data_IF_943689884697
#
_entry.id   IF_943689884697
#
_cell.length_a   1.000
_cell.length_b   1.000
_cell.length_c   1.000
_cell.angle_alpha   90.00
_cell.angle_beta   90.00
_cell.angle_gamma   90.00
#
_symmetry.space_group_name_H-M   'P 1'
#
loop_
_entity.id
_entity.type
_entity.pdbx_description
1 polymer ?
#
# COMPACT_ATOMS: atom_id res chain seq x y z
N UNK A 1 -15.76 -9.92 -10.91
CA UNK A 1 -14.57 -10.64 -10.61
C UNK A 1 -14.67 -10.49 -9.46
N UNK A 2 -14.22 -11.85 -8.49
CA UNK A 2 -14.12 -12.23 -7.39
C UNK A 2 -12.85 -11.13 -6.41
N UNK A 3 -13.42 -10.49 -5.59
CA UNK A 3 -12.03 -9.38 -4.68
C UNK A 3 -12.31 -10.20 -3.44
N UNK A 4 -11.32 -11.26 -3.26
CA UNK A 4 -11.52 -12.08 -2.05
C UNK A 4 -10.47 -11.62 -1.49
N UNK A 5 -9.97 -10.99 -1.21
CA UNK A 5 -8.02 -10.13 -0.26
C UNK A 5 -9.04 -8.64 0.56
N UNK A 6 -8.07 -9.04 1.66
CA UNK A 6 -8.94 -7.99 2.45
C UNK A 6 -7.75 -7.08 2.66
N UNK A 7 -7.59 -5.30 2.40
CA UNK A 7 -6.70 -4.72 2.21
C UNK A 7 -7.24 -3.03 3.55
N UNK A 8 -5.97 -3.39 4.30
CA UNK A 8 -6.19 -1.99 5.54
C UNK A 8 -4.91 -0.89 4.79
N UNK A 9 -4.96 0.30 5.07
CA UNK A 9 -4.26 1.22 4.02
C UNK A 9 -3.40 1.93 5.10
N UNK A 10 -2.49 2.23 6.02
CA UNK A 10 -1.58 2.68 7.02
C UNK A 10 -1.10 3.87 6.02
N UNK A 11 -1.21 5.07 6.71
CA UNK A 11 -0.28 6.54 6.07
C UNK A 11 0.37 6.95 7.45
N UNK A 12 1.69 7.14 7.36
CA UNK A 12 2.23 8.25 8.11
C UNK A 12 2.31 9.48 7.39
N UNK A 13 2.04 10.64 8.16
CA UNK A 13 2.36 11.85 8.22
C UNK A 13 3.05 13.04 8.96
N UNK A 14 3.38 13.14 8.94
CA UNK A 14 3.88 14.88 10.15
C UNK A 14 2.86 15.67 10.39
N UNK A 15 3.04 16.11 11.56
CA UNK A 15 2.13 16.90 11.99
C UNK A 15 3.23 17.87 13.33
N UNK A 16 3.34 19.20 12.48
CA UNK A 16 4.34 20.04 13.28
C UNK A 16 3.29 20.54 14.91
N UNK A 17 3.97 20.40 15.87
CA UNK A 17 2.96 20.98 17.25
C UNK A 17 3.15 22.42 16.98
N UNK A 18 2.54 22.88 17.76
CA UNK A 18 2.55 24.74 16.85
C UNK A 18 2.85 25.72 18.09
N UNK A 19 2.85 24.59 19.52
CA UNK A 19 3.79 25.37 20.69
C UNK A 19 5.38 25.14 20.68
N UNK A 20 5.53 23.51 20.46
CA UNK A 20 7.07 23.25 20.63
C UNK A 20 7.91 23.26 19.41
N UNK A 21 6.90 23.79 18.17
CA UNK A 21 7.81 23.59 17.09
C UNK A 21 8.21 22.39 16.30
N UNK A 22 7.93 21.00 16.81
CA UNK A 22 8.55 19.61 17.03
C UNK A 22 7.56 19.06 15.89
N UNK A 23 8.32 18.22 15.37
CA UNK A 23 7.39 17.82 13.83
C UNK A 23 7.63 15.97 14.37
N UNK A 24 6.35 15.36 14.53
CA UNK A 24 5.66 13.86 15.18
C UNK A 24 5.71 13.67 13.81
N UNK A 25 5.63 12.21 13.63
CA UNK A 25 5.04 11.20 12.80
C UNK A 25 3.56 10.86 13.78
N UNK A 26 3.04 10.97 12.77
CA UNK A 26 0.97 10.61 13.15
C UNK A 26 1.09 9.41 12.17
N UNK A 27 0.05 8.47 12.32
CA UNK A 27 -0.22 7.23 11.62
C UNK A 27 -1.86 6.77 11.88
N UNK A 28 -2.14 6.60 10.55
CA UNK A 28 -3.62 6.70 10.23
C UNK A 28 -3.86 5.68 9.58
N UNK A 29 -4.99 4.81 9.86
CA UNK A 29 -5.78 3.53 9.36
C UNK A 29 -6.87 4.14 8.75
N UNK A 30 -6.92 3.08 7.30
CA UNK A 30 -8.17 3.42 6.28
C UNK A 30 -8.60 2.01 5.87
N UNK A 31 -9.69 1.55 5.66
CA UNK A 31 -10.88 2.37 6.61
C UNK A 31 -10.61 2.52 7.95
N UNK A 32 -11.44 3.40 8.95
CA UNK A 32 -11.40 3.40 10.39
C UNK A 32 -11.48 2.43 11.03
N UNK A 33 -12.47 1.16 10.19
CA UNK A 33 -12.94 0.39 10.80
C UNK A 33 -12.87 -0.88 9.70
N UNK A 34 -12.76 -2.28 9.71
CA UNK A 34 -12.80 -3.17 8.90
C UNK A 34 -11.58 -2.91 7.81
N UNK A 35 -12.00 -3.35 7.11
CA UNK A 35 -11.42 -3.81 5.74
C UNK A 35 -11.85 -3.16 3.98
N UNK A 36 -10.91 -2.83 3.18
CA UNK A 36 -11.52 -2.74 1.89
C UNK A 36 -11.30 -4.06 1.36
N UNK A 37 -12.20 -4.46 0.52
CA UNK A 37 -12.23 -5.89 -0.38
C UNK A 37 -10.92 -5.23 -1.59
N UNK A 38 -10.47 -5.82 -1.65
CA UNK A 38 -9.14 -5.75 -3.10
C UNK A 38 -8.66 -6.89 -3.86
N UNK A 39 -7.99 -6.83 -4.91
CA UNK A 39 -7.34 -8.25 -5.22
C UNK A 39 -5.76 -7.39 -5.93
N UNK A 40 -5.14 -8.55 -6.01
CA UNK A 40 -3.78 -8.64 -6.81
C UNK A 40 -3.63 -9.23 -7.99
N UNK A 41 -2.92 -8.34 -8.62
CA UNK A 41 -2.53 -8.94 -9.97
C UNK A 41 -1.12 -8.69 -10.88
N UNK A 42 -1.41 -8.77 -11.48
CA UNK A 42 -0.03 -8.75 -12.67
C UNK A 42 1.00 -8.16 -11.56
N UNK A 43 1.86 -9.52 -11.51
CA UNK A 43 2.84 -10.35 -10.92
C UNK A 43 4.01 -9.54 -11.77
N UNK A 44 4.84 -8.44 -11.86
CA UNK A 44 6.57 -8.60 -11.89
C UNK A 44 7.48 -9.16 -11.10
N UNK A 45 8.94 -10.05 -10.77
CA UNK A 45 8.90 -10.09 -9.60
C UNK A 45 10.72 -9.70 -10.38
N UNK A 46 11.86 -9.07 -9.42
CA UNK A 46 12.98 -9.25 -9.42
C UNK A 46 13.71 -9.96 -8.58
N UNK A 47 14.89 -10.79 -8.74
CA UNK A 47 15.56 -10.99 -7.33
C UNK A 47 17.03 -10.42 -7.75
N UNK A 48 17.54 -9.58 -7.14
CA UNK A 48 18.79 -8.69 -6.68
C UNK A 48 19.61 -9.16 -5.98
N UNK A 49 20.70 -10.12 -6.21
CA UNK A 49 22.24 -10.35 -5.24
C UNK A 49 23.06 -9.81 -5.27
N UNK A 50 23.37 -8.58 -4.43
CA UNK A 50 25.13 -8.80 -4.22
C UNK A 50 25.20 -8.94 -3.11
N UNK A 51 26.77 -9.81 -3.34
CA UNK A 51 27.23 -10.63 -2.08
C UNK A 51 27.68 -9.47 -0.57
N UNK A 52 27.05 -10.17 0.65
CA UNK A 52 26.42 -10.79 0.84
C UNK A 52 25.27 -11.13 1.07
N UNK A 53 24.19 -10.47 0.48
CA UNK A 53 22.33 -10.17 0.76
C UNK A 53 21.89 -10.08 -0.85
N UNK A 54 20.63 -10.66 -0.35
CA UNK A 54 19.68 -10.95 -1.35
C UNK A 54 18.36 -10.13 -1.27
N UNK A 55 18.01 -9.11 -2.31
CA UNK A 55 16.99 -8.33 -2.04
C UNK A 55 15.63 -9.15 -3.16
N UNK A 56 14.76 -9.71 -2.59
CA UNK A 56 13.50 -10.00 -3.62
C UNK A 56 12.52 -8.58 -3.28
N UNK A 57 12.36 -8.47 -4.70
CA UNK A 57 11.48 -6.97 -5.50
C UNK A 57 10.49 -7.57 -5.93
N UNK A 58 9.27 -7.11 -5.49
CA UNK A 58 7.91 -7.81 -6.75
C UNK A 58 7.29 -6.55 -6.49
N UNK A 59 6.77 -6.59 -7.72
CA UNK A 59 5.99 -5.13 -8.12
C UNK A 59 4.49 -6.25 -8.77
N UNK A 60 3.19 -5.79 -8.31
CA UNK A 60 2.17 -6.31 -8.14
C UNK A 60 1.29 -4.92 -8.65
N UNK A 61 -0.12 -5.39 -9.07
CA UNK A 61 -0.98 -4.13 -9.56
C UNK A 61 -2.12 -4.71 -8.49
N UNK A 62 -2.85 -3.92 -7.92
CA UNK A 62 -3.65 -3.70 -6.85
C UNK A 62 -4.48 -2.71 -7.33
N UNK A 63 -5.86 -3.85 -6.91
CA UNK A 63 -7.04 -3.29 -7.57
C UNK A 63 -8.24 -3.39 -6.38
N UNK A 64 -8.66 -2.22 -5.91
CA UNK A 64 -9.88 -2.01 -4.66
C UNK A 64 -11.43 -1.53 -5.71
N UNK A 65 -11.95 -2.23 -5.32
CA UNK A 65 -13.20 -1.78 -5.75
C UNK A 65 -14.35 -0.77 -5.54
N UNK A 66 -14.35 -0.72 -3.85
CA UNK A 66 -14.56 0.83 -3.83
C UNK A 66 -13.89 2.11 -3.67
N UNK A 67 -14.17 2.75 -5.21
CA UNK A 67 -13.83 3.62 -5.52
C UNK A 67 -13.29 4.90 -4.79
N UNK A 68 -14.23 4.99 -3.31
CA UNK A 68 -13.92 6.12 -2.85
C UNK A 68 -12.25 5.53 -1.71
N UNK A 69 -12.03 4.56 -1.31
CA UNK A 69 -11.12 4.32 -0.62
C UNK A 69 -9.80 5.20 -0.68
N UNK A 70 -9.54 5.23 0.23
CA UNK A 70 -8.49 6.51 0.28
C UNK A 70 -6.97 5.43 0.29
N UNK A 71 -6.32 5.51 -0.99
CA UNK A 71 -5.63 5.25 -1.39
C UNK A 71 -4.83 6.06 -1.60
N UNK A 72 -3.48 6.71 -1.52
CA UNK A 72 -2.63 6.97 -1.52
C UNK A 72 -0.89 6.77 -1.88
N UNK A 73 -0.16 7.63 -2.81
CA UNK A 73 1.41 6.94 -3.19
C UNK A 73 1.87 7.11 -1.85
N UNK A 74 2.68 6.39 -1.55
CA UNK A 74 3.38 6.49 -0.44
C UNK A 74 2.82 5.46 0.85
N UNK A 75 1.53 5.33 0.58
CA UNK A 75 0.95 4.65 1.85
C UNK A 75 1.48 2.64 2.25
N UNK A 76 1.45 2.54 2.66
CA UNK A 76 1.87 1.07 3.01
C UNK A 76 -0.18 0.06 3.37
N UNK A 77 -0.08 -0.77 2.22
CA UNK A 77 -1.39 -1.60 2.02
C UNK A 77 -0.99 -2.97 2.73
N UNK A 78 -1.57 -2.91 3.82
CA UNK A 78 -1.18 -4.23 4.21
C UNK A 78 -2.66 -5.57 3.82
N UNK A 79 -1.83 -6.08 3.31
CA UNK A 79 -2.99 -7.35 2.34
C UNK A 79 -3.18 -8.53 3.52
N UNK A 80 -4.76 -9.14 3.80
CA UNK A 80 -4.85 -10.26 4.26
C UNK A 80 -4.20 -10.25 5.70
N UNK A 81 -3.95 -9.04 6.18
CA UNK A 81 -3.62 -8.65 7.63
C UNK A 81 -1.92 -9.20 7.68
N UNK A 82 -1.45 -9.38 7.08
CA UNK A 82 -0.08 -10.11 6.75
C UNK A 82 1.40 -9.55 5.84
N UNK A 83 0.75 -9.58 4.39
CA UNK A 83 1.90 -9.01 3.61
C UNK A 83 1.52 -7.25 3.55
N UNK A 84 2.63 -7.20 3.80
CA UNK A 84 2.52 -5.05 3.71
C UNK A 84 3.56 -4.56 2.57
N UNK A 85 2.82 -3.96 1.85
CA UNK A 85 3.45 -3.06 0.45
C UNK A 85 3.64 -1.69 0.58
N UNK A 86 4.34 -1.24 -0.45
CA UNK A 86 4.59 0.31 -0.64
C UNK A 86 3.83 0.79 -1.50
N UNK A 87 2.55 1.50 -1.91
CA UNK A 87 1.54 2.08 -2.78
C UNK A 87 2.38 2.99 -3.81
N UNK A 88 2.47 3.15 -4.73
CA UNK A 88 2.71 3.91 -6.14
C UNK A 88 1.88 4.30 -6.93
N UNK A 89 1.85 5.36 -7.35
CA UNK A 89 0.66 5.42 -8.49
C UNK A 89 -0.52 5.41 -8.70
N UNK A 90 -1.68 5.17 -7.90
CA UNK A 90 -2.65 5.72 -7.37
C UNK A 90 -3.46 5.96 -8.75
N UNK A 91 -4.84 5.42 -9.21
CA UNK A 91 -5.63 6.08 -10.29
C UNK A 91 -6.75 5.23 -9.82
N UNK A 92 -8.07 6.42 -10.77
CA UNK A 92 -9.39 5.59 -10.66
C UNK A 92 -9.78 5.84 -12.31
N UNK A 93 -9.52 4.34 -12.95
CA UNK A 93 -10.09 4.05 -14.25
C UNK A 93 -11.76 4.39 -14.65
N UNK A 94 -11.94 5.56 -15.33
CA UNK A 94 -13.44 5.79 -14.98
C UNK A 94 -14.50 5.75 -14.14
N UNK A 95 -13.67 6.38 -13.09
CA UNK A 95 -14.32 5.97 -11.67
C UNK A 95 -15.05 4.86 -11.18
N UNK A 96 -14.80 3.79 -12.21
CA UNK A 96 -15.68 2.61 -11.48
C UNK A 96 -14.92 1.98 -10.16
N UNK A 97 -13.80 2.05 -10.14
CA UNK A 97 -12.59 1.29 -9.15
C UNK A 97 -11.01 1.75 -8.90
N UNK A 98 -10.24 1.66 -7.77
CA UNK A 98 -8.97 2.06 -8.23
C UNK A 98 -8.13 1.18 -8.31
N UNK A 99 -6.73 1.45 -9.28
CA UNK A 99 -5.98 0.99 -9.51
C UNK A 99 -4.55 1.60 -8.64
N UNK A 100 -3.67 0.79 -8.61
CA UNK A 100 -2.57 1.11 -7.83
C UNK A 100 -1.74 0.35 -8.10
N UNK A 101 -0.40 1.05 -8.09
CA UNK A 101 1.07 -0.31 -8.08
C UNK A 101 1.42 -0.43 -7.12
N UNK A 102 2.08 -1.80 -6.67
CA UNK A 102 2.62 -1.99 -4.91
C UNK A 102 3.47 -2.95 -5.49
N UNK A 103 4.65 -2.17 -4.62
CA UNK A 103 6.07 -3.16 -4.37
C UNK A 103 6.24 -3.46 -3.11
N UNK A 104 6.49 -5.05 -3.20
CA UNK A 104 7.35 -5.88 -2.02
C UNK A 104 8.27 -5.79 -2.08
N UNK A 105 9.41 -5.35 -0.65
CA UNK A 105 10.73 -5.51 -0.64
C UNK A 105 11.15 -5.97 0.61
N UNK A 106 11.71 -7.30 0.37
CA UNK A 106 12.42 -7.91 1.28
C UNK A 106 14.15 -8.21 1.26
N UNK A 107 14.88 -8.22 2.58
CA UNK A 107 16.16 -8.25 2.15
C UNK A 107 16.32 -10.08 2.62
N UNK A 108 16.97 -10.64 1.69
CA UNK A 108 17.32 -12.37 1.88
C UNK A 108 18.64 -12.64 2.17
#
# INVERSE_FOLDING_TARGET
>A
MKHNDKLVITRTSTVKDPATHIVKPVTETFPSTGFYSCRLGRANGSLVQMSPQGTFIQQLKLYVPDVNANVKAGDIATINGTTRYIVSNPYKPNNHHIEADVTYKEEV
#
